data_IF_695206116485
#
_entry.id   IF_695206116485
#
_cell.length_a   1.000
_cell.length_b   1.000
_cell.length_c   1.000
_cell.angle_alpha   90.00
_cell.angle_beta   90.00
_cell.angle_gamma   90.00
#
_symmetry.space_group_name_H-M   'P 1'
#
loop_
_entity.id
_entity.type
_entity.pdbx_description
1 polymer ?
#
# COMPACT_ATOMS: atom_id res chain seq x y z
N UNK A 1 21.45 2.30 -12.00
CA UNK A 1 20.56 1.88 -12.87
C UNK A 1 19.84 2.17 -14.10
N UNK A 2 20.01 1.89 -15.21
CA UNK A 2 19.03 2.41 -16.57
C UNK A 2 17.51 2.52 -15.89
N UNK A 3 16.77 3.15 -16.05
CA UNK A 3 15.49 2.92 -15.98
C UNK A 3 15.24 2.77 -17.51
N UNK A 4 14.84 1.41 -17.47
CA UNK A 4 14.34 0.80 -19.04
C UNK A 4 12.80 1.38 -19.87
N UNK A 5 12.20 1.87 -18.63
CA UNK A 5 10.89 2.56 -19.20
C UNK A 5 10.65 3.43 -18.33
N UNK A 6 9.14 4.45 -18.71
CA UNK A 6 8.77 5.02 -17.77
C UNK A 6 7.96 5.09 -16.57
N UNK A 7 8.22 5.41 -15.22
CA UNK A 7 7.81 4.72 -14.38
C UNK A 7 6.03 5.13 -14.13
N UNK A 8 5.89 6.69 -14.50
CA UNK A 8 4.70 6.90 -14.49
C UNK A 8 3.61 6.61 -15.40
N UNK A 9 4.14 6.31 -17.09
CA UNK A 9 3.59 5.65 -18.24
C UNK A 9 2.93 4.21 -17.77
N UNK A 10 4.18 3.55 -17.44
CA UNK A 10 3.57 2.25 -16.87
C UNK A 10 3.20 2.24 -16.36
N UNK A 11 2.79 2.93 -15.31
CA UNK A 11 1.76 3.26 -13.69
C UNK A 11 0.57 3.10 -14.06
N UNK A 12 0.03 4.42 -15.24
CA UNK A 12 -1.07 4.49 -15.75
C UNK A 12 -1.11 3.69 -16.77
N UNK A 13 -0.75 2.98 -17.52
CA UNK A 13 -1.32 1.84 -18.07
C UNK A 13 -1.39 0.02 -17.17
N UNK A 14 -1.18 0.14 -16.19
CA UNK A 14 -1.08 -1.07 -15.15
C UNK A 14 -2.68 -0.39 -14.64
N UNK A 15 -3.06 0.86 -14.36
CA UNK A 15 -3.66 1.43 -13.51
C UNK A 15 -5.36 1.14 -14.80
N UNK A 16 -5.27 1.85 -15.80
CA UNK A 16 -6.18 1.80 -17.10
C UNK A 16 -6.95 0.31 -17.17
N UNK A 17 -5.42 -0.54 -17.53
CA UNK A 17 -5.43 -1.91 -17.57
C UNK A 17 -6.80 -2.88 -16.70
N UNK A 18 -6.80 -1.95 -15.20
CA UNK A 18 -8.15 -2.73 -14.02
C UNK A 18 -7.58 -4.21 -13.99
N UNK A 19 -6.22 -4.24 -13.61
CA UNK A 19 -5.45 -5.45 -12.85
C UNK A 19 -6.52 -5.90 -11.75
N UNK A 20 -7.42 -6.69 -11.57
CA UNK A 20 -8.69 -7.48 -10.75
C UNK A 20 -7.67 -8.67 -10.12
N UNK A 21 -7.40 -9.20 -11.34
CA UNK A 21 -6.71 -10.73 -10.87
C UNK A 21 -5.59 -10.95 -10.91
N UNK A 22 -4.45 -9.97 -11.38
CA UNK A 22 -3.30 -10.27 -10.82
C UNK A 22 -2.92 -8.58 -10.58
N UNK A 23 -2.69 -7.80 -9.66
CA UNK A 23 -2.28 -6.49 -9.18
C UNK A 23 -0.93 -6.49 -9.02
N UNK A 24 -0.34 -7.57 -8.59
CA UNK A 24 1.28 -7.60 -8.49
C UNK A 24 2.50 -6.77 -8.71
N UNK A 25 2.06 -6.73 -10.50
CA UNK A 25 2.72 -5.78 -11.21
C UNK A 25 2.77 -4.31 -11.58
N UNK A 26 1.70 -3.64 -10.71
CA UNK A 26 1.14 -2.64 -10.58
C UNK A 26 1.85 -2.42 -8.90
N UNK A 27 1.81 -3.07 -8.06
CA UNK A 27 1.95 -3.35 -6.56
C UNK A 27 3.80 -3.00 -7.20
N UNK A 28 3.88 -3.56 -7.54
CA UNK A 28 5.87 -3.66 -7.84
C UNK A 28 6.66 -2.27 -8.56
N UNK A 29 5.61 -1.90 -9.12
CA UNK A 29 5.99 -0.52 -9.58
C UNK A 29 5.66 0.75 -8.55
N UNK A 30 4.62 1.03 -7.87
CA UNK A 30 3.69 1.81 -7.15
C UNK A 30 4.99 1.93 -5.58
N UNK A 31 5.26 0.57 -5.27
CA UNK A 31 6.43 0.42 -4.41
C UNK A 31 7.63 0.68 -4.49
N UNK A 32 7.81 0.83 -6.11
CA UNK A 32 9.48 0.80 -6.03
C UNK A 32 9.78 2.70 -6.35
N UNK A 33 8.76 2.93 -6.73
CA UNK A 33 8.48 4.75 -7.18
C UNK A 33 7.59 5.21 -6.21
N UNK A 34 7.80 4.83 -5.24
CA UNK A 34 6.37 5.77 -4.13
C UNK A 34 5.42 6.05 -4.52
N UNK A 35 4.63 5.63 -5.50
CA UNK A 35 3.33 5.59 -5.75
C UNK A 35 2.17 5.16 -5.24
N UNK A 36 2.19 4.90 -3.41
CA UNK A 36 2.00 4.06 -2.46
C UNK A 36 0.48 4.28 -2.30
N UNK A 37 -0.01 6.15 -2.47
CA UNK A 37 -1.76 7.00 -2.44
C UNK A 37 -2.16 6.21 -3.29
N UNK A 38 -1.69 6.40 -4.60
CA UNK A 38 -2.47 6.09 -5.86
C UNK A 38 -2.91 4.34 -5.98
N UNK A 39 -2.03 3.62 -5.54
CA UNK A 39 -1.83 2.28 -5.63
C UNK A 39 -2.93 1.71 -4.18
N UNK A 40 -3.32 2.73 -3.38
CA UNK A 40 -4.37 2.29 -2.09
C UNK A 40 -5.28 2.81 -2.54
N UNK A 41 -5.58 4.00 -3.49
CA UNK A 41 -6.79 4.64 -4.07
C UNK A 41 -6.90 3.29 -5.22
N UNK A 42 -6.54 2.58 -5.92
CA UNK A 42 -6.64 2.13 -6.65
C UNK A 42 -7.13 0.71 -6.06
N UNK A 43 -6.57 0.18 -5.03
CA UNK A 43 -7.28 -1.15 -3.97
C UNK A 43 -8.70 -0.63 -3.99
N UNK A 44 -8.73 0.34 -3.11
CA UNK A 44 -9.54 0.42 -2.49
C UNK A 44 -11.29 0.66 -3.55
N UNK A 45 -10.96 1.42 -4.71
CA UNK A 45 -11.62 1.71 -5.43
C UNK A 45 -12.57 0.36 -6.36
N UNK A 46 -11.15 -0.73 -6.13
CA UNK A 46 -11.78 -2.27 -6.78
C UNK A 46 -11.72 -3.10 -5.53
N UNK A 47 -11.99 -3.00 -4.22
CA UNK A 47 -12.47 -3.64 -3.14
C UNK A 47 -11.69 -4.57 -2.97
N UNK A 48 -9.97 -4.61 -3.40
CA UNK A 48 -9.39 -5.11 -2.72
C UNK A 48 -8.20 -4.63 -1.30
N UNK A 49 -9.40 -4.88 -0.62
CA UNK A 49 -9.39 -4.65 1.10
C UNK A 49 -8.22 -5.87 1.33
N UNK A 50 -8.30 -7.01 0.98
CA UNK A 50 -7.09 -7.91 1.50
C UNK A 50 -5.69 -7.88 1.02
N UNK A 51 -6.05 -7.14 -0.09
CA UNK A 51 -4.52 -6.92 -0.82
C UNK A 51 -4.08 -5.91 -0.34
N UNK A 52 -4.83 -4.73 0.09
CA UNK A 52 -4.15 -3.54 1.31
C UNK A 52 -3.54 -4.06 2.24
N UNK A 53 -4.06 -5.03 3.12
CA UNK A 53 -4.04 -6.02 4.35
C UNK A 53 -2.35 -6.55 4.05
N UNK A 54 -2.28 -7.30 3.12
CA UNK A 54 -1.39 -8.12 2.28
C UNK A 54 -0.10 -7.49 2.29
N UNK A 55 -0.53 -6.04 1.43
CA UNK A 55 0.58 -4.91 1.07
C UNK A 55 1.57 -4.72 2.20
N UNK A 56 0.68 -4.13 2.94
CA UNK A 56 1.07 -3.71 4.24
C UNK A 56 1.63 -4.38 5.40
N UNK A 57 1.46 -5.73 5.25
CA UNK A 57 1.84 -6.35 5.99
C UNK A 57 3.06 -7.50 5.54
N UNK A 58 3.04 -7.34 4.69
CA UNK A 58 4.03 -8.50 3.72
C UNK A 58 5.15 -7.81 3.11
N UNK A 59 4.98 -6.52 1.90
CA UNK A 59 5.53 -6.06 1.27
C UNK A 59 6.20 -4.93 1.85
N UNK A 60 5.77 -3.83 2.04
CA UNK A 60 6.20 -2.66 2.84
C UNK A 60 5.39 -2.50 4.03
N UNK A 61 5.72 -2.88 5.66
CA UNK A 61 5.45 -2.49 6.57
C UNK A 61 5.52 -1.06 7.03
N UNK A 62 6.51 -0.67 6.44
CA UNK A 62 6.87 0.95 6.57
C UNK A 62 5.84 2.16 6.02
N UNK A 63 5.12 1.51 4.56
CA UNK A 63 4.03 2.03 3.60
C UNK A 63 2.85 3.01 5.04
N UNK A 64 2.81 1.90 5.75
CA UNK A 64 1.36 1.70 6.74
C UNK A 64 0.80 3.05 7.04
N UNK A 65 1.57 3.94 7.53
CA UNK A 65 1.02 5.38 7.92
C UNK A 65 1.10 6.22 6.50
N UNK A 66 1.21 6.20 4.98
CA UNK A 66 0.49 6.25 4.19
C UNK A 66 -0.71 5.58 3.55
N UNK A 67 -0.63 4.56 3.39
CA UNK A 67 -1.95 3.94 2.80
C UNK A 67 -3.02 3.98 4.14
N UNK A 68 -2.84 4.28 5.37
CA UNK A 68 -3.81 4.82 6.44
C UNK A 68 -4.17 6.31 6.47
N UNK A 69 -3.11 7.06 5.90
CA UNK A 69 -3.30 8.46 5.71
C UNK A 69 -4.23 8.62 4.43
N UNK A 70 -4.00 8.04 2.95
CA UNK A 70 -4.68 7.73 2.12
C UNK A 70 -6.07 7.04 2.18
N UNK A 71 -6.11 6.17 3.17
CA UNK A 71 -7.55 5.65 3.28
C UNK A 71 -8.44 6.26 4.27
N UNK A 72 -7.89 7.25 5.21
CA UNK A 72 -8.47 8.35 5.99
C UNK A 72 -9.07 9.14 5.03
N UNK A 73 -8.33 9.98 3.82
CA UNK A 73 -8.91 10.56 3.00
C UNK A 73 -9.93 10.62 2.22
N UNK A 74 -9.86 8.85 2.09
CA UNK A 74 -11.11 8.05 1.36
C UNK A 74 -12.36 7.95 1.91
N UNK A 75 -12.49 8.36 3.23
CA UNK A 75 -13.35 7.92 4.27
C UNK A 75 -13.52 6.55 4.45
N UNK A 76 -12.17 5.93 4.43
CA UNK A 76 -12.46 4.35 4.73
C UNK A 76 -13.45 4.45 6.18
N UNK A 77 -13.83 3.00 6.44
CA UNK A 77 -15.07 2.55 7.54
C UNK A 77 -13.38 2.68 8.69
N UNK A 78 -13.34 3.27 9.48
CA UNK A 78 -13.11 3.37 11.15
C UNK A 78 -12.68 1.98 11.44
N UNK A 79 -13.18 0.92 11.60
CA UNK A 79 -13.56 -0.69 11.85
C UNK A 79 -12.50 -1.03 11.04
N UNK A 80 -12.50 -0.48 9.64
CA UNK A 80 -11.38 -1.42 8.62
C UNK A 80 -9.80 -0.86 9.36
N UNK A 81 -9.53 0.35 9.65
CA UNK A 81 -8.35 1.44 9.56
C UNK A 81 -7.80 0.58 11.04
N UNK A 82 -8.65 -0.09 12.75
CA UNK A 82 -8.61 -0.38 13.29
C UNK A 82 -7.92 -1.98 13.18
N UNK A 83 -8.99 -2.33 12.22
CA UNK A 83 -8.27 -3.82 11.54
C UNK A 83 -6.91 -3.79 11.18
N UNK A 84 -6.84 -2.79 10.11
CA UNK A 84 -5.61 -2.66 9.65
C UNK A 84 -3.99 -2.49 10.50
N UNK A 85 -4.57 -1.58 11.51
CA UNK A 85 -3.15 -1.74 12.69
C UNK A 85 -3.33 -2.34 13.58
N UNK A 86 -4.21 -2.81 14.04
CA UNK A 86 -4.19 -4.56 14.69
C UNK A 86 -3.46 -5.52 14.27
N UNK A 87 -3.45 -5.78 12.74
CA UNK A 87 -3.29 -6.55 11.96
C UNK A 87 -1.58 -6.34 11.69
N UNK A 88 -0.95 -5.42 12.16
CA UNK A 88 0.40 -4.98 12.57
C UNK A 88 0.50 -5.34 13.24
N UNK A 89 1.79 -6.63 13.81
CA UNK A 89 2.20 -6.84 14.68
C UNK A 89 3.34 -5.53 14.90
N UNK A 90 3.49 -4.95 16.04
CA UNK A 90 4.37 -3.91 16.49
C UNK A 90 6.08 -4.45 16.64
N UNK A 91 6.99 -4.03 15.93
CA UNK A 91 8.08 -4.48 15.45
C UNK A 91 8.64 -4.40 16.67
N UNK A 92 8.47 -6.02 17.36
CA UNK A 92 9.25 -6.05 18.63
C UNK A 92 10.90 -6.30 18.56
N UNK A 93 11.30 -6.20 17.09
CA UNK A 93 12.95 -6.33 17.21
C UNK A 93 12.97 -4.77 17.08
N UNK A 94 12.42 -4.13 16.67
CA UNK A 94 13.09 -2.22 16.86
C UNK A 94 13.06 -1.39 18.07
N UNK A 95 14.47 -1.84 18.51
CA UNK A 95 15.16 -1.29 19.80
C UNK A 95 14.35 0.09 20.17
N UNK A 96 14.83 1.01 18.51
CA UNK A 96 13.99 2.69 18.82
C UNK A 96 12.65 2.50 18.75
N UNK A 97 11.88 1.70 18.75
CA UNK A 97 10.17 1.99 18.82
C UNK A 97 10.23 1.85 20.27
N UNK A 98 10.27 0.79 20.63
CA UNK A 98 10.56 0.13 22.22
C UNK A 98 11.06 1.62 23.21
N UNK A 99 11.99 2.04 22.80
CA UNK A 99 12.48 2.51 23.73
C UNK A 99 11.65 4.73 23.67
N UNK A 100 11.02 4.37 22.92
CA UNK A 100 10.09 5.72 23.26
C UNK A 100 8.42 5.18 23.62
N UNK A 101 8.27 4.19 24.23
CA UNK A 101 7.04 3.75 25.13
C UNK A 101 7.49 4.13 26.71
#
# INVERSE_FOLDING_TARGET
VHEHYDPKEVKDFLLDANLKKDPRPLIYVCDRFGYVDELTEYMWKNKLEQLIQAYVQRMNPKSTPMVVGTLLHLNAPEEFIKKLLEAMRPPTDDAKFVAKL
#
